data_IF_064848689768
#
_entry.id   IF_064848689768
#
_cell.length_a   1.000
_cell.length_b   1.000
_cell.length_c   1.000
_cell.angle_alpha   90.00
_cell.angle_beta   90.00
_cell.angle_gamma   90.00
#
_symmetry.space_group_name_H-M   'P 1'
#
loop_
_entity.id
_entity.type
_entity.pdbx_description
1 polymer ?
#
# COMPACT_ATOMS: atom_id res chain seq x y z
N UNK A 1 14.16 17.47 -53.99
CA UNK A 1 13.19 17.61 -52.85
C UNK A 1 12.24 16.22 -52.32
N UNK A 2 13.19 16.09 -51.53
CA UNK A 2 13.14 14.89 -50.42
C UNK A 2 12.00 15.11 -49.79
N UNK A 3 10.80 14.29 -49.73
CA UNK A 3 9.86 13.87 -49.00
C UNK A 3 10.59 13.36 -47.84
N UNK A 4 10.70 13.99 -46.48
CA UNK A 4 11.34 13.03 -45.16
C UNK A 4 9.95 12.72 -44.72
N UNK A 5 9.39 11.75 -45.48
CA UNK A 5 8.34 10.77 -44.55
C UNK A 5 9.03 10.55 -42.95
N UNK A 6 7.76 11.53 -42.15
CA UNK A 6 8.00 11.90 -40.68
C UNK A 6 7.51 10.41 -40.45
N UNK A 7 7.57 9.81 -39.62
CA UNK A 7 6.68 8.38 -39.26
C UNK A 7 6.59 9.08 -38.14
N UNK A 8 4.92 9.01 -37.58
CA UNK A 8 4.26 9.52 -36.70
C UNK A 8 5.17 8.67 -35.85
N UNK A 9 5.33 9.85 -34.83
CA UNK A 9 6.04 10.29 -33.33
C UNK A 9 5.30 9.06 -32.59
N UNK A 10 5.60 7.60 -32.40
CA UNK A 10 4.57 7.10 -31.40
C UNK A 10 4.32 7.85 -29.98
N UNK A 11 3.25 8.01 -29.59
CA UNK A 11 2.60 8.85 -28.47
C UNK A 11 3.51 8.71 -27.64
N UNK A 12 4.29 9.64 -26.92
CA UNK A 12 5.55 9.06 -26.24
C UNK A 12 4.59 9.70 -24.59
N UNK A 13 3.86 9.08 -23.36
CA UNK A 13 3.41 9.17 -22.63
C UNK A 13 4.55 9.43 -21.31
N UNK A 14 4.42 10.44 -20.83
CA UNK A 14 5.15 11.08 -19.56
C UNK A 14 4.41 11.06 -18.52
N UNK A 15 5.02 10.33 -17.45
CA UNK A 15 3.63 10.12 -16.22
C UNK A 15 4.82 10.17 -14.89
N UNK A 16 4.37 11.04 -13.87
CA UNK A 16 4.81 11.33 -12.72
C UNK A 16 3.99 10.42 -11.30
N UNK A 17 4.59 9.85 -10.63
CA UNK A 17 3.68 9.34 -9.52
C UNK A 17 4.43 9.40 -8.20
N UNK A 18 3.69 10.29 -7.22
CA UNK A 18 4.03 11.01 -6.14
C UNK A 18 3.87 9.73 -4.68
N UNK A 19 4.90 9.32 -3.92
CA UNK A 19 4.81 8.31 -3.06
C UNK A 19 5.26 7.58 -3.53
N UNK A 20 5.79 6.74 -2.47
CA UNK A 20 6.56 4.98 -3.02
C UNK A 20 5.59 4.06 -2.22
N UNK A 21 4.58 4.35 -1.66
CA UNK A 21 3.67 3.50 -0.80
C UNK A 21 2.90 2.33 -1.66
N UNK A 22 2.33 1.74 -0.60
CA UNK A 22 1.66 -0.11 -1.21
C UNK A 22 0.72 0.82 -2.54
N UNK A 23 0.04 1.74 -2.60
CA UNK A 23 -0.78 2.37 -3.82
C UNK A 23 -0.28 2.73 -4.89
N UNK A 24 0.79 3.55 -5.07
CA UNK A 24 1.56 3.87 -6.00
C UNK A 24 2.38 2.57 -6.79
N UNK A 25 3.31 1.58 -5.97
CA UNK A 25 3.84 0.46 -5.98
C UNK A 25 2.75 -0.74 -6.89
N UNK A 26 1.60 -0.46 -6.11
CA UNK A 26 0.75 -1.46 -6.88
C UNK A 26 0.09 -0.99 -7.86
N UNK A 27 -0.26 0.25 -8.01
CA UNK A 27 -0.37 1.17 -9.56
C UNK A 27 0.79 0.75 -10.95
N UNK A 28 1.94 0.87 -10.57
CA UNK A 28 2.49 0.88 -11.06
C UNK A 28 3.09 -0.78 -11.61
N UNK A 29 2.93 -1.20 -10.80
CA UNK A 29 2.98 -2.99 -11.33
C UNK A 29 1.60 -3.64 -12.38
N UNK A 30 0.42 -2.48 -12.51
CA UNK A 30 -0.76 -2.94 -13.07
C UNK A 30 -0.39 -2.24 -14.25
N UNK A 31 0.12 -0.69 -13.74
CA UNK A 31 0.48 -0.48 -15.46
C UNK A 31 1.39 -1.08 -16.35
N UNK A 32 2.83 -1.24 -15.57
CA UNK A 32 3.34 -2.43 -16.65
C UNK A 32 2.84 -3.41 -17.05
N UNK A 33 1.53 -3.38 -17.03
CA UNK A 33 0.53 -5.06 -17.77
C UNK A 33 0.32 -4.34 -19.29
N UNK A 34 0.05 -2.90 -19.44
CA UNK A 34 -0.56 -2.89 -20.54
C UNK A 34 -0.08 -2.27 -21.91
N UNK A 35 -0.65 -2.71 -23.04
CA UNK A 35 0.11 -1.98 -23.77
C UNK A 35 0.83 -0.85 -24.41
N UNK A 36 0.39 0.22 -23.48
CA UNK A 36 0.98 1.27 -24.00
C UNK A 36 2.19 1.26 -22.99
N UNK A 37 2.60 0.53 -22.46
CA UNK A 37 3.72 0.46 -21.33
C UNK A 37 4.87 1.00 -21.54
N UNK A 38 5.20 -0.25 -22.95
CA UNK A 38 6.34 0.09 -23.77
C UNK A 38 6.53 1.50 -24.08
N UNK A 39 5.76 2.73 -24.47
CA UNK A 39 6.04 3.82 -24.61
C UNK A 39 5.60 4.83 -23.95
N UNK A 40 5.99 4.36 -22.78
CA UNK A 40 5.74 5.21 -21.09
C UNK A 40 7.17 5.42 -20.60
N UNK A 41 7.01 6.60 -20.19
CA UNK A 41 8.20 6.93 -19.21
C UNK A 41 7.75 7.44 -17.92
N UNK A 42 8.45 6.98 -16.94
CA UNK A 42 7.56 6.99 -15.67
C UNK A 42 8.84 7.80 -14.43
N UNK A 43 8.56 8.76 -14.09
CA UNK A 43 8.98 9.09 -12.72
C UNK A 43 8.45 8.75 -11.29
N UNK A 44 9.22 8.31 -10.49
CA UNK A 44 8.53 7.97 -9.17
C UNK A 44 9.48 8.64 -8.16
N UNK A 45 8.75 9.57 -7.61
CA UNK A 45 9.54 10.53 -6.30
C UNK A 45 8.49 10.09 -5.38
N UNK A 46 9.61 9.95 -4.37
CA UNK A 46 9.00 9.83 -3.12
C UNK A 46 10.24 10.46 -2.16
N UNK A 47 9.58 10.90 -0.89
CA UNK A 47 10.95 11.03 0.50
C UNK A 47 10.92 9.98 1.08
N UNK A 48 10.45 9.10 1.26
CA UNK A 48 10.12 8.28 2.28
C UNK A 48 10.10 6.72 2.13
N UNK A 49 11.84 6.23 1.78
CA UNK A 49 11.78 4.54 1.16
C UNK A 49 11.80 3.64 2.37
N UNK A 50 12.04 4.16 3.48
CA UNK A 50 12.06 3.03 5.06
C UNK A 50 11.13 2.69 5.79
N UNK A 51 9.53 3.32 5.83
CA UNK A 51 8.52 3.00 6.15
C UNK A 51 8.22 2.14 5.61
N UNK A 52 8.52 0.69 5.97
CA UNK A 52 7.81 -0.80 6.11
C UNK A 52 6.46 -1.32 6.75
N UNK A 53 5.25 -0.61 6.77
CA UNK A 53 4.32 -1.06 7.00
C UNK A 53 3.66 -2.28 6.48
N UNK A 54 3.05 -3.24 7.02
CA UNK A 54 2.43 -4.40 7.19
C UNK A 54 1.37 -4.14 6.45
N UNK A 55 0.13 -5.11 5.92
CA UNK A 55 -1.01 -4.23 5.53
C UNK A 55 -2.05 -6.18 6.00
N UNK A 56 -2.85 -5.57 6.29
CA UNK A 56 -3.97 -6.54 6.11
C UNK A 56 -5.08 -6.18 5.21
N UNK A 57 -5.40 -7.34 3.91
CA UNK A 57 -6.96 -6.91 3.59
C UNK A 57 -7.59 -8.54 3.30
N UNK A 58 -8.99 -8.38 2.76
CA UNK A 58 -9.56 -9.21 2.35
C UNK A 58 -9.77 -9.49 0.82
N UNK A 59 -9.84 -11.05 0.59
CA UNK A 59 -9.92 -11.69 -1.06
C UNK A 59 -10.81 -12.35 -1.28
N UNK A 60 -11.55 -12.91 -2.06
CA UNK A 60 -12.64 -13.91 -2.65
C UNK A 60 -11.44 -15.19 -3.20
N UNK A 61 -10.90 -13.81 -3.81
CA UNK A 61 -9.87 -14.72 -4.72
C UNK A 61 -8.32 -14.32 -4.58
N UNK A 62 -7.18 -15.22 -4.81
CA UNK A 62 -5.91 -15.01 -4.91
C UNK A 62 -5.79 -13.35 -5.49
N UNK A 63 -4.70 -12.72 -5.43
CA UNK A 63 -4.41 -10.93 -6.15
C UNK A 63 -3.26 -11.78 -6.64
N UNK A 64 -2.74 -10.56 -7.30
CA UNK A 64 -1.31 -10.81 -8.23
C UNK A 64 -0.19 -11.01 -7.39
N UNK A 65 -0.34 -10.76 -5.81
CA UNK A 65 0.51 -10.70 -4.86
C UNK A 65 0.06 -11.66 -3.75
N UNK A 66 -0.65 -12.76 -4.38
CA UNK A 66 -0.67 -13.74 -3.50
C UNK A 66 0.18 -14.43 -2.85
N UNK A 67 1.60 -14.47 -3.36
CA UNK A 67 3.21 -15.13 -3.22
C UNK A 67 3.20 -14.43 -2.25
N UNK A 68 3.08 -12.98 -1.67
CA UNK A 68 3.63 -11.97 -0.77
C UNK A 68 2.89 -12.00 0.58
N UNK A 69 1.71 -13.12 0.19
CA UNK A 69 0.73 -13.42 1.77
C UNK A 69 1.81 -13.93 2.54
N UNK A 70 1.84 -13.45 4.14
CA UNK A 70 2.57 -14.32 5.14
C UNK A 70 1.44 -15.20 6.02
N UNK A 71 0.21 -14.59 5.72
CA UNK A 71 -0.65 -15.55 6.48
C UNK A 71 -1.82 -15.08 6.26
N UNK A 72 -2.88 -16.12 6.02
CA UNK A 72 -4.53 -16.08 6.16
C UNK A 72 -4.94 -16.61 6.94
N UNK A 73 -6.56 -15.95 7.51
CA UNK A 73 -7.16 -16.92 8.26
C UNK A 73 -8.40 -16.56 7.34
N UNK A 74 -9.44 -17.87 7.71
CA UNK A 74 -10.52 -18.11 7.49
C UNK A 74 -11.78 -17.82 8.09
N UNK A 75 -11.55 -17.81 9.78
CA UNK A 75 -12.40 -17.24 10.77
C UNK A 75 -11.75 -15.59 11.59
N UNK A 76 -12.78 -14.66 11.70
CA UNK A 76 -13.17 -13.26 12.44
C UNK A 76 -13.73 -13.79 14.06
N UNK A 77 -13.16 -13.47 14.97
CA UNK A 77 -13.75 -13.00 16.08
C UNK A 77 -13.74 -11.34 16.00
N UNK A 78 -15.26 -11.18 16.58
CA UNK A 78 -15.64 -9.77 17.47
C UNK A 78 -15.64 -10.55 18.91
N UNK A 79 -15.53 -9.38 19.70
CA UNK A 79 -15.61 -9.48 21.43
C UNK A 79 -16.12 -7.97 22.21
N UNK A 80 -16.46 -8.15 23.03
CA UNK A 80 -17.20 -7.15 23.84
C UNK A 80 -17.20 -7.68 24.82
N UNK A 81 -17.53 -7.19 25.95
CA UNK A 81 -17.84 -7.47 27.63
C UNK A 81 -18.73 -8.19 27.94
N UNK A 82 -19.75 -8.84 27.01
CA UNK A 82 -20.61 -9.85 27.29
C UNK A 82 -21.09 -10.32 25.88
N UNK A 83 -20.26 -10.17 24.68
CA UNK A 83 -20.57 -10.51 23.29
C UNK A 83 -19.23 -11.25 22.79
N UNK A 84 -19.31 -12.15 22.66
CA UNK A 84 -18.47 -13.07 21.36
C UNK A 84 -18.90 -13.57 20.49
N UNK A 85 -18.08 -13.23 19.09
CA UNK A 85 -19.03 -13.96 17.95
C UNK A 85 -17.72 -14.22 17.26
N UNK A 86 -17.85 -15.80 16.96
CA UNK A 86 -16.92 -16.21 15.69
C UNK A 86 -17.52 -16.91 14.10
N UNK A 87 -17.01 -15.70 13.31
CA UNK A 87 -17.51 -16.17 12.04
C UNK A 87 -16.30 -16.84 11.08
N UNK A 88 -16.91 -17.66 10.21
CA UNK A 88 -16.39 -17.98 9.06
C UNK A 88 -16.49 -17.31 8.23
N UNK A 89 -15.74 -16.35 7.11
CA UNK A 89 -15.96 -15.49 6.67
C UNK A 89 -15.33 -15.71 4.75
N UNK A 90 -15.78 -17.01 4.85
CA UNK A 90 -16.04 -17.57 3.47
C UNK A 90 -17.25 -17.25 2.35
N UNK A 91 -16.98 -16.62 1.22
CA UNK A 91 -16.13 -16.97 0.47
C UNK A 91 -14.72 -15.85 0.90
N UNK A 92 -14.70 -14.97 1.68
CA UNK A 92 -13.41 -13.99 1.72
C UNK A 92 -12.24 -14.76 2.85
N UNK A 93 -11.52 -14.50 2.59
CA UNK A 93 -10.14 -14.88 3.27
C UNK A 93 -9.69 -13.47 3.59
N UNK A 94 -9.19 -13.42 4.94
CA UNK A 94 -8.52 -11.99 5.39
C UNK A 94 -6.29 -12.34 5.22
N UNK A 95 -6.11 -11.63 4.94
CA UNK A 95 -4.74 -11.94 4.71
C UNK A 95 -3.74 -10.79 5.49
N UNK A 96 -2.57 -11.41 5.54
CA UNK A 96 -1.75 -10.41 6.02
C UNK A 96 -0.05 -10.76 5.08
N UNK A 97 0.32 -9.45 4.80
CA UNK A 97 1.64 -9.36 4.14
C UNK A 97 2.22 -8.60 5.15
N UNK A 98 3.62 -9.02 5.44
CA UNK A 98 4.86 -8.37 5.92
C UNK A 98 4.70 -7.18 5.22
N UNK A 99 4.83 -5.69 5.59
CA UNK A 99 5.82 -5.14 4.45
C UNK A 99 6.98 -4.72 4.13
N UNK A 100 7.84 -5.52 4.93
CA UNK A 100 9.40 -5.97 4.47
C UNK A 100 9.49 -6.47 2.95
N UNK A 101 8.52 -8.04 3.29
CA UNK A 101 8.38 -8.72 2.13
C UNK A 101 7.59 -7.91 0.75
N UNK A 102 6.81 -7.25 0.85
CA UNK A 102 6.38 -5.75 -0.44
C UNK A 102 7.43 -5.63 -0.64
N UNK A 103 8.13 -4.69 0.12
CA UNK A 103 8.87 -3.67 -0.45
C UNK A 103 10.35 -4.46 -0.96
N UNK A 104 10.31 -5.42 -0.61
CA UNK A 104 11.79 -5.73 -1.02
C UNK A 104 11.32 -6.62 -2.22
N UNK A 105 10.00 -7.18 -2.79
CA UNK A 105 9.31 -7.30 -4.26
C UNK A 105 9.83 -6.04 -5.03
N UNK A 106 9.54 -5.31 -4.54
CA UNK A 106 9.48 -4.00 -5.43
C UNK A 106 10.40 -3.41 -5.74
N UNK A 107 11.55 -3.19 -4.61
CA UNK A 107 12.81 -2.65 -4.76
C UNK A 107 14.07 -3.54 -5.37
N UNK A 108 13.92 -4.88 -5.18
CA UNK A 108 14.74 -6.07 -5.69
C UNK A 108 14.36 -6.64 -6.77
N UNK A 109 12.91 -6.80 -6.84
CA UNK A 109 12.66 -7.65 -8.30
C UNK A 109 11.32 -7.25 -9.07
N UNK A 110 10.76 -6.17 -9.15
CA UNK A 110 9.84 -5.49 -9.71
C UNK A 110 10.77 -4.51 -10.46
N UNK A 111 11.14 -3.14 -9.76
CA UNK A 111 12.13 -2.14 -9.93
C UNK A 111 12.71 -1.90 -11.21
N UNK A 112 13.87 -2.82 -10.88
CA UNK A 112 15.05 -3.32 -11.41
C UNK A 112 15.13 -3.83 -12.81
N UNK A 113 13.85 -3.96 -12.79
CA UNK A 113 13.83 -4.79 -14.08
C UNK A 113 12.12 -3.85 -15.16
N UNK A 114 12.29 -2.52 -15.16
CA UNK A 114 11.56 -1.82 -15.50
C UNK A 114 12.90 -0.71 -15.66
N UNK A 115 13.12 -0.75 -17.12
CA UNK A 115 14.32 0.04 -18.06
C UNK A 115 12.75 1.69 -17.93
N UNK A 116 11.86 1.83 -18.02
CA UNK A 116 11.49 2.79 -17.90
C UNK A 116 10.93 3.62 -17.05
N UNK A 117 11.00 3.06 -15.90
CA UNK A 117 11.00 4.07 -15.11
C UNK A 117 12.14 4.82 -14.46
N UNK A 118 12.15 5.65 -13.55
CA UNK A 118 13.29 6.72 -13.58
C UNK A 118 12.76 7.08 -11.58
N UNK A 119 13.70 6.58 -10.88
CA UNK A 119 12.81 6.41 -9.13
C UNK A 119 14.10 7.69 -8.20
N UNK A 120 13.49 8.55 -7.69
CA UNK A 120 14.35 9.99 -7.40
C UNK A 120 13.88 9.83 -6.34
N UNK A 121 14.73 10.36 -5.23
CA UNK A 121 14.25 10.94 -3.76
C UNK A 121 14.10 12.84 -3.88
N UNK A 122 12.61 13.10 -3.78
CA UNK A 122 12.57 14.36 -3.74
C UNK A 122 11.21 14.51 -2.82
N UNK A 123 11.02 15.28 -1.89
CA UNK A 123 9.97 16.30 -1.42
C UNK A 123 9.45 17.15 -2.11
N UNK A 124 8.24 16.79 -2.96
CA UNK A 124 7.40 17.96 -3.54
C UNK A 124 6.86 18.44 -2.62
N UNK A 125 7.35 20.32 -2.80
CA UNK A 125 6.62 21.16 -1.89
C UNK A 125 5.26 22.09 -2.75
N UNK A 126 5.51 21.69 -3.74
CA UNK A 126 4.15 22.33 -4.63
C UNK A 126 3.77 21.33 -6.19
N UNK A 127 3.00 21.72 -6.38
CA UNK A 127 2.09 21.22 -7.44
C UNK A 127 1.60 22.29 -8.36
N UNK A 128 1.55 22.01 -9.25
CA UNK A 128 0.96 23.59 -9.90
C UNK A 128 0.09 22.73 -11.66
N UNK A 129 -0.18 22.69 -12.31
CA UNK A 129 -1.16 22.33 -13.37
C UNK A 129 -1.25 24.10 -14.67
N UNK A 130 -0.72 23.43 -15.34
CA UNK A 130 -0.37 24.63 -16.61
C UNK A 130 -1.08 23.80 -17.55
N UNK A 131 -1.91 24.59 -18.53
CA UNK A 131 -2.64 23.75 -19.84
C UNK A 131 -2.73 22.44 -19.76
N UNK A 132 -2.16 21.56 -20.11
CA UNK A 132 -2.13 20.10 -20.44
C UNK A 132 -1.17 19.21 -19.67
N UNK A 133 -0.19 20.14 -18.92
CA UNK A 133 0.59 19.48 -17.97
C UNK A 133 0.68 19.85 -16.75
N UNK A 134 1.09 18.92 -15.80
CA UNK A 134 1.71 19.32 -14.52
C UNK A 134 3.43 19.84 -14.13
N UNK A 135 3.64 20.70 -13.44
CA UNK A 135 4.73 21.11 -12.92
C UNK A 135 4.95 20.81 -11.27
N UNK A 136 5.65 20.09 -11.25
CA UNK A 136 5.89 19.75 -9.38
C UNK A 136 7.49 20.71 -9.28
N UNK A 137 7.32 20.62 -7.86
CA UNK A 137 8.81 21.51 -7.34
C UNK A 137 9.43 20.89 -5.74
N UNK A 138 10.91 20.82 -5.81
CA UNK A 138 10.59 20.90 -4.36
C UNK A 138 11.87 21.37 -3.96
N UNK A 139 12.23 22.74 -4.65
CA UNK A 139 12.61 23.79 -3.89
C UNK A 139 14.16 23.63 -4.53
N UNK A 140 14.32 22.62 -4.71
CA UNK A 140 15.91 22.17 -5.27
C UNK A 140 15.80 21.78 -6.96
N UNK A 141 14.59 20.91 -7.46
CA UNK A 141 14.66 20.27 -9.14
C UNK A 141 13.24 21.12 -9.09
N UNK A 142 12.67 20.96 -10.81
CA UNK A 142 11.51 20.52 -10.91
C UNK A 142 11.47 19.69 -12.33
N UNK A 143 10.52 19.38 -12.31
CA UNK A 143 9.58 18.40 -12.73
C UNK A 143 8.36 18.70 -13.82
N UNK A 144 8.31 18.22 -15.23
CA UNK A 144 6.97 18.49 -15.88
C UNK A 144 6.25 17.12 -16.52
N UNK A 145 5.24 16.95 -16.39
CA UNK A 145 4.93 15.43 -16.45
C UNK A 145 3.28 15.90 -17.44
N UNK A 146 2.96 15.24 -18.18
CA UNK A 146 1.52 15.05 -18.60
C UNK A 146 0.59 14.47 -17.79
N UNK A 147 0.69 13.32 -17.26
CA UNK A 147 0.12 12.60 -16.26
C UNK A 147 0.52 12.49 -14.81
N UNK A 148 -0.17 12.93 -13.87
CA UNK A 148 -0.24 13.14 -12.29
C UNK A 148 -0.76 11.91 -11.40
N UNK A 149 0.09 11.27 -10.61
CA UNK A 149 -0.61 10.35 -9.78
C UNK A 149 0.05 10.46 -8.29
N UNK A 150 -0.66 10.68 -7.30
CA UNK A 150 -0.38 10.98 -6.07
C UNK A 150 -1.14 10.19 -5.51
N UNK A 151 0.08 8.93 -4.43
CA UNK A 151 -0.39 8.46 -3.01
C UNK A 151 -0.11 9.29 -2.10
N UNK A 152 0.71 10.50 -1.96
CA UNK A 152 1.33 10.91 -0.53
C UNK A 152 -0.30 12.02 -0.28
N UNK A 153 -0.38 12.30 0.70
CA UNK A 153 -2.11 12.80 1.67
C UNK A 153 -1.89 14.12 1.46
N UNK A 154 -2.47 14.72 0.29
CA UNK A 154 -3.13 16.41 0.82
C UNK A 154 -3.19 16.48 2.36
N UNK A 155 -2.56 17.24 2.93
CA UNK A 155 -2.18 17.27 4.15
C UNK A 155 -3.70 18.37 4.88
N UNK A 156 -4.59 19.07 3.88
CA UNK A 156 -5.46 19.79 4.10
C UNK A 156 -6.52 19.25 4.65
N UNK A 157 -6.45 19.01 6.07
CA UNK A 157 -7.98 18.02 6.69
C UNK A 157 -8.75 19.45 7.23
N UNK A 158 -8.01 20.65 6.81
CA UNK A 158 -9.15 21.41 7.53
C UNK A 158 -10.51 21.63 7.07
N UNK A 159 -11.11 21.19 5.78
CA UNK A 159 -12.04 21.08 5.51
C UNK A 159 -13.10 19.92 5.71
N UNK A 160 -12.20 18.72 6.50
CA UNK A 160 -13.49 17.71 6.96
C UNK A 160 -14.19 18.10 8.07
N UNK A 161 -15.15 17.48 7.94
CA UNK A 161 -16.38 17.99 9.03
C UNK A 161 -16.09 17.27 10.18
N UNK A 162 -15.25 15.86 10.46
CA UNK A 162 -15.13 14.81 11.39
C UNK A 162 -13.72 14.39 11.29
N UNK A 163 -13.07 14.73 12.11
CA UNK A 163 -11.34 14.46 12.04
C UNK A 163 -11.38 13.13 13.69
N UNK A 164 -11.07 11.90 12.96
CA UNK A 164 -10.88 10.74 13.52
C UNK A 164 -9.30 10.65 13.66
N UNK A 165 -8.66 10.92 15.01
CA UNK A 165 -7.73 10.71 15.25
C UNK A 165 -7.17 9.03 15.66
N UNK A 166 -6.99 8.17 15.31
CA UNK A 166 -6.57 7.15 15.26
C UNK A 166 -5.37 6.48 16.23
N UNK A 167 -4.91 6.09 17.03
CA UNK A 167 -3.61 5.94 17.19
C UNK A 167 -3.76 4.21 17.37
N UNK A 168 -2.28 3.62 16.64
CA UNK A 168 -2.91 1.97 16.81
C UNK A 168 -1.04 1.75 17.39
N UNK A 169 -1.03 1.42 18.68
CA UNK A 169 -0.07 0.88 18.91
C UNK A 169 0.43 -1.04 18.91
N UNK A 170 1.29 -1.89 18.49
CA UNK A 170 1.20 -3.09 18.41
C UNK A 170 2.81 -3.85 18.90
N UNK A 171 2.70 -4.94 19.39
CA UNK A 171 3.96 -5.53 19.32
C UNK A 171 3.38 -7.20 18.65
N UNK A 172 4.55 -7.63 18.18
CA UNK A 172 5.11 -9.02 18.16
C UNK A 172 5.17 -9.72 19.40
N UNK A 173 4.62 -10.80 19.97
CA UNK A 173 4.47 -11.80 21.07
C UNK A 173 4.81 -13.10 20.57
N UNK A 174 5.82 -13.59 21.56
CA UNK A 174 5.94 -15.10 21.63
C UNK A 174 5.94 -15.79 22.76
N UNK A 175 5.07 -16.67 23.10
CA UNK A 175 4.64 -17.53 24.25
C UNK A 175 5.45 -18.68 24.12
N UNK A 176 5.80 -19.33 25.14
CA UNK A 176 6.29 -20.37 25.62
C UNK A 176 5.74 -21.90 25.33
N UNK A 177 3.86 -21.82 25.37
CA UNK A 177 3.03 -22.67 25.08
C UNK A 177 2.19 -22.01 24.15
N UNK A 178 1.22 -22.94 23.58
CA UNK A 178 0.22 -22.64 22.07
C UNK A 178 -0.93 -22.06 22.89
N UNK A 179 -1.22 -20.85 23.08
CA UNK A 179 -2.05 -20.28 23.93
C UNK A 179 -2.80 -19.45 22.72
N UNK A 180 -2.62 -19.51 21.25
CA UNK A 180 -3.58 -18.59 20.76
C UNK A 180 -3.97 -19.84 19.33
N UNK A 181 -4.97 -19.72 18.98
CA UNK A 181 -5.68 -20.47 18.03
C UNK A 181 -5.23 -19.73 16.19
N UNK A 182 -4.09 -20.32 15.97
CA UNK A 182 -4.07 -20.07 14.59
C UNK A 182 -4.40 -19.70 13.49
N UNK A 183 -5.22 -20.46 13.80
CA UNK A 183 -7.12 -20.15 12.29
C UNK A 183 -7.81 -18.96 12.11
N UNK A 184 -7.70 -18.56 13.99
CA UNK A 184 -9.08 -17.31 13.69
C UNK A 184 -8.35 -16.03 13.98
N UNK A 185 -8.77 -14.80 13.47
CA UNK A 185 -8.29 -13.53 14.20
C UNK A 185 -8.98 -12.99 15.04
N UNK A 186 -8.85 -12.02 15.94
CA UNK A 186 -9.80 -11.27 16.75
C UNK A 186 -9.31 -9.59 15.73
N UNK A 187 -10.34 -9.28 15.78
CA UNK A 187 -10.04 -8.02 14.98
C UNK A 187 -10.77 -6.79 15.47
N UNK A 188 -11.66 -7.22 16.65
CA UNK A 188 -12.03 -5.89 17.68
C UNK A 188 -12.73 -6.70 18.84
N UNK A 189 -11.77 -6.51 19.67
CA UNK A 189 -12.07 -6.75 21.06
C UNK A 189 -12.10 -5.44 22.28
N UNK A 190 -13.12 -5.46 22.43
CA UNK A 190 -13.51 -3.86 23.20
C UNK A 190 -14.00 -4.45 24.59
N UNK A 191 -13.30 -5.84 25.13
CA UNK A 191 -13.61 -6.05 26.06
C UNK A 191 -12.60 -5.43 27.17
N UNK A 192 -11.86 -4.71 26.50
CA UNK A 192 -10.75 -4.05 27.53
C UNK A 192 -11.65 -2.83 28.05
N UNK A 193 -11.20 -2.37 29.38
CA UNK A 193 -11.61 -0.62 29.59
C UNK A 193 -11.34 0.09 28.97
N UNK A 194 -12.28 1.25 28.68
CA UNK A 194 -12.47 1.46 27.20
C UNK A 194 -12.10 2.99 27.37
N UNK A 195 -12.09 3.48 29.23
CA UNK A 195 -11.74 4.68 29.47
C UNK A 195 -12.38 5.91 28.96
N UNK A 196 -12.99 6.20 28.22
CA UNK A 196 -13.93 7.31 27.95
C UNK A 196 -13.70 7.65 26.24
N UNK A 197 -13.20 6.40 25.74
CA UNK A 197 -12.64 6.30 24.33
C UNK A 197 -13.06 4.91 23.70
N UNK A 198 -12.94 4.84 22.34
CA UNK A 198 -13.36 3.56 21.64
C UNK A 198 -11.87 3.04 21.68
N UNK A 199 -12.20 2.18 22.40
CA UNK A 199 -10.20 1.08 22.23
C UNK A 199 -10.98 -0.68 21.94
N UNK A 200 -9.69 -0.65 21.14
CA UNK A 200 -9.90 -2.43 21.12
C UNK A 200 -8.86 -3.03 20.70
N UNK A 201 -8.68 -4.45 21.08
CA UNK A 201 -7.42 -4.85 20.50
C UNK A 201 -7.35 -5.66 19.15
N UNK A 202 -6.52 -5.81 18.11
CA UNK A 202 -6.42 -7.10 17.23
C UNK A 202 -5.09 -7.81 17.71
N UNK A 203 -5.96 -9.24 17.84
CA UNK A 203 -4.83 -10.07 17.54
C UNK A 203 -4.80 -10.88 16.63
N UNK A 204 -3.36 -11.14 15.89
CA UNK A 204 -3.01 -11.62 14.50
C UNK A 204 -2.77 -12.89 14.82
N UNK A 205 -2.32 -14.07 15.02
CA UNK A 205 -1.76 -15.42 15.72
C UNK A 205 -1.13 -15.73 14.12
N UNK A 206 -0.07 -15.58 14.13
CA UNK A 206 0.88 -16.77 12.99
C UNK A 206 1.14 -17.48 13.12
N UNK A 207 1.51 -18.32 14.53
CA UNK A 207 1.82 -19.83 13.99
C UNK A 207 1.14 -19.95 15.66
N UNK A 208 0.59 -21.54 16.23
CA UNK A 208 0.85 -22.11 17.04
C UNK A 208 2.21 -23.30 17.13
N UNK A 209 3.08 -22.34 17.99
CA UNK A 209 4.21 -23.17 18.74
C UNK A 209 3.36 -24.73 19.30
N UNK A 210 3.86 -25.98 19.27
CA UNK A 210 3.94 -27.23 19.83
C UNK A 210 4.83 -26.88 21.00
N UNK A 211 4.59 -27.29 21.77
CA UNK A 211 5.39 -27.63 23.20
C UNK A 211 6.41 -28.34 22.51
N UNK A 212 7.78 -28.19 22.98
CA UNK A 212 9.11 -28.85 22.54
C UNK A 212 8.84 -30.12 22.93
#
# INVERSE_FOLDING_TARGET
MEILDEKPKKPHHNMTILGSGCASLQLLYQLSKQPFWKNTSVTLLSNDFGLHRSWCFWAKQPSAFQHLVTKSWSNVTFKSADFTMTENIFPYQYHYVKGEHFFQFFDNKFLPNQTNIKVERAQIQAVKKEDNQFELCSGEANWATDRLFSSIEPIDFTQARFKLWQHFKGWFVKTDSPVFDDSTVILMDFSIPQQDSVRFIYLLPFRRMKPL
#
